data_IF_346538822442
#
_entry.id   IF_346538822442
#
_cell.length_a   1.000
_cell.length_b   1.000
_cell.length_c   1.000
_cell.angle_alpha   90.00
_cell.angle_beta   90.00
_cell.angle_gamma   90.00
#
_symmetry.space_group_name_H-M   'P 1'
#
loop_
_entity.id
_entity.type
_entity.pdbx_description
1 polymer ?
#
# COMPACT_ATOMS: atom_id res chain seq x y z
N UNK A 1 -22.05 -3.81 -2.31
CA UNK A 1 -20.80 -2.38 -2.08
C UNK A 1 -19.93 -2.35 -3.44
N UNK A 2 -19.81 -1.28 -3.94
CA UNK A 2 -18.54 -1.91 -5.40
C UNK A 2 -17.11 -0.59 -4.89
N UNK A 3 -16.09 -1.62 -5.13
CA UNK A 3 -14.70 -1.38 -4.73
C UNK A 3 -14.44 -1.12 -6.06
N UNK A 4 -13.46 -0.40 -6.75
CA UNK A 4 -12.20 -0.41 -7.99
C UNK A 4 -11.09 -1.08 -7.72
N UNK A 5 -10.56 -2.18 -8.66
CA UNK A 5 -9.39 -2.76 -8.70
C UNK A 5 -8.43 -2.01 -8.11
N UNK A 6 -8.49 -0.45 -8.59
CA UNK A 6 -7.14 0.30 -7.53
C UNK A 6 -7.71 0.89 -6.61
N UNK A 7 -8.62 0.71 -5.76
CA UNK A 7 -9.06 1.22 -4.70
C UNK A 7 -7.54 1.29 -3.99
N UNK A 8 -7.50 2.05 -2.83
CA UNK A 8 -6.82 2.57 -1.60
C UNK A 8 -7.27 1.20 -0.66
N UNK A 9 -6.67 1.15 0.52
CA UNK A 9 -6.64 0.59 1.59
C UNK A 9 -7.54 1.15 2.38
N UNK A 10 -7.75 2.87 2.46
CA UNK A 10 -8.75 3.51 3.09
C UNK A 10 -10.10 3.57 2.48
N UNK A 11 -10.56 3.02 1.18
CA UNK A 11 -11.58 2.86 0.75
C UNK A 11 -11.94 1.92 0.52
N UNK A 12 -11.46 1.02 1.20
CA UNK A 12 -11.54 -0.60 1.00
C UNK A 12 -12.04 -0.89 2.21
N UNK A 13 -11.45 -0.49 3.54
CA UNK A 13 -11.50 -0.18 4.91
C UNK A 13 -13.22 0.44 5.30
N UNK A 14 -13.51 1.38 4.43
CA UNK A 14 -14.26 2.11 4.86
C UNK A 14 -15.47 1.41 4.06
N UNK A 15 -15.54 1.06 2.62
CA UNK A 15 -16.57 -0.18 2.12
C UNK A 15 -16.80 -1.30 2.47
N UNK A 16 -15.58 -1.90 3.68
CA UNK A 16 -16.16 -2.74 4.42
C UNK A 16 -16.65 -2.82 5.95
N UNK A 17 -17.08 -0.91 6.27
CA UNK A 17 -17.41 -0.58 7.53
C UNK A 17 -16.41 -0.55 8.65
N UNK A 18 -15.49 -1.07 9.13
CA UNK A 18 -14.10 -1.56 9.50
C UNK A 18 -14.02 -0.05 10.02
N UNK A 19 -12.98 -0.42 12.19
CA UNK A 19 -12.27 0.43 11.87
C UNK A 19 -10.92 -0.24 11.80
N UNK A 20 -10.21 0.91 12.50
CA UNK A 20 -8.70 0.50 12.08
C UNK A 20 -8.23 -1.08 12.22
N UNK A 21 -8.18 -1.11 13.67
CA UNK A 21 -7.94 -2.35 14.78
C UNK A 21 -8.72 -3.65 14.32
N UNK A 22 -9.94 -3.44 13.14
CA UNK A 22 -10.29 -5.16 13.00
C UNK A 22 -10.05 -4.93 11.44
N UNK A 23 -10.13 -3.82 10.76
CA UNK A 23 -9.28 -3.57 9.44
C UNK A 23 -7.94 -4.33 9.52
N UNK A 24 -6.64 -4.50 10.56
CA UNK A 24 -5.59 -5.11 10.85
C UNK A 24 -5.85 -6.67 11.08
N UNK A 25 -7.00 -6.59 11.83
CA UNK A 25 -7.28 -8.32 12.03
C UNK A 25 -7.73 -8.73 10.87
N UNK A 26 -8.57 -8.27 9.99
CA UNK A 26 -8.87 -9.02 8.97
C UNK A 26 -7.70 -9.01 7.42
N UNK A 27 -7.06 -7.91 7.65
CA UNK A 27 -5.63 -8.04 6.83
C UNK A 27 -4.28 -9.47 7.56
N UNK A 28 -4.35 -9.53 8.66
CA UNK A 28 -3.80 -11.01 9.05
C UNK A 28 -4.12 -12.62 8.29
N UNK A 29 -5.85 -12.29 8.92
CA UNK A 29 -6.59 -13.76 8.51
C UNK A 29 -6.25 -13.71 7.32
N UNK A 30 -6.66 -12.48 5.97
CA UNK A 30 -6.39 -13.15 5.02
C UNK A 30 -5.28 -13.27 4.20
N UNK A 31 -4.24 -12.89 5.01
CA UNK A 31 -2.77 -13.43 4.47
C UNK A 31 -2.77 -14.66 4.81
N UNK A 32 -2.64 -14.79 6.16
CA UNK A 32 -2.92 -16.50 6.42
C UNK A 32 -3.35 -17.17 5.87
N UNK A 33 -5.33 -17.08 4.94
CA UNK A 33 -5.30 -17.85 4.52
C UNK A 33 -5.07 -17.85 2.76
N UNK A 34 -4.87 -16.74 2.09
CA UNK A 34 -4.31 -16.87 0.85
C UNK A 34 -2.81 -17.40 0.61
N UNK A 35 -1.74 -17.51 2.19
CA UNK A 35 -0.79 -17.80 2.22
C UNK A 35 -1.07 -19.46 2.15
N UNK A 36 -1.69 -20.31 2.22
CA UNK A 36 -2.45 -21.70 2.57
C UNK A 36 -2.83 -22.21 1.29
N UNK A 37 -3.52 -20.88 0.71
CA UNK A 37 -3.71 -21.16 -0.48
C UNK A 37 -2.81 -21.36 -1.48
N UNK A 38 -2.16 -20.48 -1.50
CA UNK A 38 -1.16 -20.60 -2.62
C UNK A 38 -0.36 -21.57 -2.21
N UNK A 39 0.18 -22.40 -0.73
CA UNK A 39 0.81 -23.04 -0.56
C UNK A 39 0.16 -24.96 -0.70
N UNK A 40 -0.97 -24.60 -0.37
CA UNK A 40 -2.16 -25.72 -1.26
C UNK A 40 -1.81 -25.98 -2.70
N UNK A 41 -2.30 -24.60 -3.50
CA UNK A 41 -2.59 -24.77 -5.09
C UNK A 41 -1.69 -23.66 -5.90
N UNK A 42 -0.38 -24.29 -5.97
CA UNK A 42 0.48 -23.28 -6.75
C UNK A 42 -0.02 -22.65 -7.89
N UNK A 43 -0.68 -23.40 -8.43
CA UNK A 43 -1.21 -22.75 -9.94
C UNK A 43 -2.14 -21.50 -9.90
N UNK A 44 -2.68 -21.55 -8.81
CA UNK A 44 -3.72 -20.82 -8.51
C UNK A 44 -3.38 -19.01 -8.13
N UNK A 45 -2.48 -18.48 -8.84
CA UNK A 45 -1.67 -17.18 -8.88
C UNK A 45 -2.23 -15.96 -8.96
N UNK A 46 -3.54 -16.26 -9.41
CA UNK A 46 -4.48 -14.83 -9.66
C UNK A 46 -6.12 -15.51 -9.55
N UNK A 47 -6.71 -15.04 -8.98
CA UNK A 47 -8.13 -14.60 -8.34
C UNK A 47 -8.90 -15.18 -9.31
N UNK A 48 -8.91 -14.89 -10.80
CA UNK A 48 -9.19 -15.13 -11.73
C UNK A 48 -9.14 -16.86 -11.84
N UNK A 49 -7.99 -17.54 -11.48
CA UNK A 49 -8.30 -19.03 -11.56
C UNK A 49 -8.23 -19.55 -10.24
N UNK A 50 -9.27 -19.10 -9.46
CA UNK A 50 -9.73 -19.81 -8.20
C UNK A 50 -11.20 -20.09 -8.68
N UNK A 51 -11.56 -21.50 -8.26
CA UNK A 51 -12.80 -21.80 -8.23
C UNK A 51 -14.02 -21.07 -7.44
N UNK A 52 -15.32 -21.08 -8.01
CA UNK A 52 -16.28 -20.01 -7.18
C UNK A 52 -16.45 -20.79 -6.13
N UNK A 53 -16.50 -21.87 -6.05
CA UNK A 53 -16.79 -22.67 -4.43
C UNK A 53 -15.49 -22.50 -3.51
N UNK A 54 -14.00 -22.39 -3.92
CA UNK A 54 -13.23 -22.31 -2.97
C UNK A 54 -12.88 -20.67 -2.77
N UNK A 55 -13.60 -19.59 -3.37
CA UNK A 55 -13.67 -18.22 -2.85
C UNK A 55 -14.90 -17.96 -2.36
N UNK A 56 -15.88 -18.72 -2.31
CA UNK A 56 -17.06 -18.43 -1.15
C UNK A 56 -17.07 -19.48 0.08
N UNK A 57 -15.82 -20.68 0.30
CA UNK A 57 -15.26 -21.07 1.18
C UNK A 57 -14.45 -20.20 2.38
N UNK A 58 -13.49 -20.05 0.86
CA UNK A 58 -12.48 -18.86 2.10
C UNK A 58 -13.77 -17.73 2.39
N UNK A 59 -14.15 -16.82 2.01
CA UNK A 59 -15.21 -16.28 2.50
C UNK A 59 -16.10 -16.63 3.66
N UNK A 60 -16.39 -17.96 3.62
CA UNK A 60 -17.24 -18.47 5.12
C UNK A 60 -15.98 -18.64 6.21
N UNK A 61 -15.03 -18.95 5.85
CA UNK A 61 -14.05 -19.08 7.09
C UNK A 61 -13.28 -18.18 7.32
N UNK A 62 -13.18 -16.68 6.74
CA UNK A 62 -12.79 -15.58 7.19
C UNK A 62 -14.01 -14.74 7.56
N UNK A 63 -15.04 -15.17 7.33
CA UNK A 63 -16.29 -14.58 7.90
C UNK A 63 -16.96 -14.96 9.15
N UNK A 64 -16.39 -16.02 9.72
CA UNK A 64 -16.20 -17.09 10.94
C UNK A 64 -15.37 -16.38 12.09
N UNK A 65 -13.94 -16.46 11.20
CA UNK A 65 -13.39 -15.78 12.38
C UNK A 65 -13.61 -14.32 12.54
N UNK A 66 -14.12 -13.53 11.62
CA UNK A 66 -14.44 -11.93 11.67
C UNK A 66 -15.40 -11.52 12.74
N UNK A 67 -16.60 -12.89 12.96
CA UNK A 67 -17.53 -12.79 13.51
C UNK A 67 -17.50 -13.27 15.17
N UNK A 68 -16.51 -14.60 15.24
CA UNK A 68 -15.82 -14.47 16.55
C UNK A 68 -15.21 -13.50 17.04
N UNK A 69 -14.38 -12.76 16.49
CA UNK A 69 -14.00 -11.44 17.14
C UNK A 69 -15.05 -10.38 17.24
N UNK A 70 -16.14 -9.98 17.31
CA UNK A 70 -16.97 -9.09 16.78
C UNK A 70 -16.97 -8.63 15.78
N UNK A 71 -16.27 -8.38 14.94
CA UNK A 71 -15.91 -7.98 13.73
C UNK A 71 -16.99 -7.80 12.63
N UNK A 72 -17.30 -6.77 11.98
CA UNK A 72 -18.60 -7.02 11.23
C UNK A 72 -18.30 -7.98 9.94
N UNK A 73 -18.79 -8.63 8.89
CA UNK A 73 -18.50 -9.58 8.33
C UNK A 73 -17.82 -8.34 6.96
N UNK A 74 -17.74 -9.47 5.71
CA UNK A 74 -17.02 -8.42 4.48
C UNK A 74 -18.08 -9.02 3.14
N UNK A 75 -17.79 -8.55 2.45
CA UNK A 75 -18.53 -9.09 0.97
C UNK A 75 -17.50 -9.70 0.22
N UNK A 76 -17.63 -10.31 -0.65
CA UNK A 76 -16.78 -10.91 -1.78
C UNK A 76 -16.09 -10.11 -2.59
N UNK A 77 -16.69 -8.92 -2.25
CA UNK A 77 -15.75 -8.11 -3.44
C UNK A 77 -15.04 -7.49 -2.74
N UNK A 78 -14.15 -7.41 -1.39
CA UNK A 78 -13.43 -6.39 -0.39
C UNK A 78 -12.44 -7.97 -0.23
N UNK A 79 -13.32 -8.79 -0.31
CA UNK A 79 -12.29 -10.72 -0.61
C UNK A 79 -11.45 -10.23 -1.86
N UNK A 80 -12.09 -10.22 -2.82
CA UNK A 80 -11.64 -10.27 -4.07
C UNK A 80 -10.74 -9.60 -4.75
N UNK A 81 -10.73 -7.98 -4.16
CA UNK A 81 -9.86 -6.98 -4.18
C UNK A 81 -8.67 -7.22 -2.94
N UNK A 82 -8.97 -7.80 -1.91
CA UNK A 82 -7.60 -7.87 -1.01
C UNK A 82 -6.77 -9.10 -1.61
N UNK A 83 -7.16 -10.12 -1.78
CA UNK A 83 -6.64 -11.50 -2.13
C UNK A 83 -5.92 -10.65 -3.44
N UNK A 84 -6.55 -10.45 -4.27
CA UNK A 84 -5.55 -10.17 -5.42
C UNK A 84 -4.57 -9.57 -5.68
N UNK A 85 -4.47 -8.61 -4.55
CA UNK A 85 -3.20 -7.72 -4.17
C UNK A 85 -2.65 -8.83 -3.37
N UNK A 86 -2.77 -9.36 -2.80
CA UNK A 86 -2.08 -10.35 -2.09
C UNK A 86 -1.11 -11.49 -3.04
N UNK A 87 -1.66 -11.99 -3.59
CA UNK A 87 -1.66 -13.09 -5.14
C UNK A 87 -0.30 -12.47 -6.25
N UNK A 88 -0.55 -11.38 -5.88
CA UNK A 88 0.20 -10.18 -7.18
C UNK A 88 1.72 -10.11 -6.42
N UNK A 89 1.42 -9.88 -4.95
CA UNK A 89 2.98 -9.68 -3.46
C UNK A 89 3.43 -10.58 -4.01
N UNK A 90 2.75 -12.10 -3.42
CA UNK A 90 3.53 -13.60 -3.17
C UNK A 90 4.39 -13.68 -4.49
N UNK A 91 3.82 -13.56 -5.87
CA UNK A 91 4.30 -13.55 -7.18
C UNK A 91 5.98 -13.24 -7.45
N UNK A 92 5.34 -12.04 -7.26
CA UNK A 92 6.70 -10.39 -7.29
C UNK A 92 7.72 -11.20 -6.18
N UNK A 93 7.27 -11.87 -5.07
CA UNK A 93 8.28 -12.23 -4.18
C UNK A 93 8.85 -13.54 -4.69
N UNK A 94 8.57 -14.48 -5.27
CA UNK A 94 9.09 -15.85 -5.87
C UNK A 94 9.67 -15.62 -7.14
N UNK A 95 9.53 -14.52 -8.08
CA UNK A 95 10.13 -14.11 -9.14
C UNK A 95 11.68 -13.43 -8.63
N UNK A 96 11.65 -11.64 -7.62
CA UNK A 96 12.80 -11.41 -7.26
C UNK A 96 13.80 -12.20 -6.18
N UNK A 97 12.94 -13.37 -5.67
CA UNK A 97 13.58 -14.52 -4.85
C UNK A 97 14.27 -15.51 -5.76
N UNK A 98 13.84 -15.83 -6.73
CA UNK A 98 14.55 -16.50 -7.41
C UNK A 98 15.26 -16.01 -8.45
N UNK A 99 15.74 -15.12 -8.40
CA UNK A 99 17.01 -14.49 -9.09
C UNK A 99 17.94 -13.82 -8.24
N UNK A 100 17.80 -14.10 -6.71
CA UNK A 100 18.95 -13.82 -5.62
C UNK A 100 19.69 -14.77 -5.38
N UNK A 101 19.36 -16.86 -5.91
CA UNK A 101 20.14 -17.78 -5.64
C UNK A 101 20.83 -17.85 -6.71
N UNK A 102 21.57 -17.28 -7.40
CA UNK A 102 22.27 -17.36 -8.38
C UNK A 102 23.77 -16.20 -8.34
N UNK A 103 24.41 -15.54 -7.60
CA UNK A 103 25.15 -14.52 -7.41
C UNK A 103 25.95 -15.11 -6.26
N UNK A 104 27.58 -15.94 -6.61
CA UNK A 104 28.28 -15.83 -5.31
C UNK A 104 29.15 -14.67 -4.96
N UNK A 105 28.88 -14.55 -3.07
CA UNK A 105 29.13 -12.99 -2.62
C UNK A 105 31.07 -13.00 -2.63
N UNK A 106 31.17 -12.25 -3.70
CA UNK A 106 32.55 -12.02 -3.57
C UNK A 106 32.86 -10.97 -2.77
N UNK A 107 33.60 -11.48 -2.01
CA UNK A 107 33.92 -11.05 -0.12
C UNK A 107 34.85 -9.59 -0.63
N UNK A 108 35.00 -8.52 -0.38
CA UNK A 108 35.71 -7.35 -0.69
C UNK A 108 35.93 -5.93 -0.20
N UNK A 109 36.07 -5.79 1.36
CA UNK A 109 36.54 -4.34 1.88
C UNK A 109 35.39 -3.22 2.39
N UNK A 110 35.41 -3.44 3.54
CA UNK A 110 36.34 -2.87 4.51
C UNK A 110 36.15 -0.82 4.60
N UNK A 111 35.77 -0.35 5.27
CA UNK A 111 35.48 1.33 5.30
C UNK A 111 35.04 1.75 5.87
N UNK A 112 34.32 1.93 7.00
CA UNK A 112 33.87 3.13 7.83
C UNK A 112 35.13 3.95 8.40
N UNK A 113 34.72 5.33 8.49
CA UNK A 113 34.38 6.15 9.45
C UNK A 113 33.75 7.39 8.83
N UNK A 114 32.51 7.34 9.78
CA UNK A 114 31.66 8.88 10.40
C UNK A 114 32.39 9.76 10.27
N UNK A 115 32.12 11.08 9.52
CA UNK A 115 32.36 12.56 9.94
C UNK A 115 31.52 13.57 10.42
N UNK A 116 31.41 14.16 11.50
CA UNK A 116 30.66 14.54 12.11
C UNK A 116 31.00 16.18 12.05
N UNK A 117 29.81 16.76 11.38
CA UNK A 117 30.38 18.52 11.56
C UNK A 117 29.24 19.25 12.33
N UNK A 118 29.14 19.30 13.24
CA UNK A 118 29.13 20.44 14.56
C UNK A 118 28.96 21.86 14.01
N UNK A 119 28.65 22.81 13.40
CA UNK A 119 28.79 23.99 12.86
C UNK A 119 28.28 25.11 14.15
N UNK A 120 28.90 25.83 14.63
CA UNK A 120 28.56 26.33 16.10
C UNK A 120 27.71 27.94 15.61
N UNK A 121 26.54 28.13 16.14
CA UNK A 121 26.29 29.64 16.73
C UNK A 121 27.06 30.73 16.60
N UNK A 122 26.87 31.80 16.09
CA UNK A 122 26.82 33.30 16.31
C UNK A 122 25.90 34.31 16.26
N UNK A 123 25.53 35.04 17.31
CA UNK A 123 24.35 35.42 17.67
C UNK A 123 24.99 37.24 17.82
N UNK A 124 24.37 37.70 17.26
CA UNK A 124 24.13 39.87 16.83
C UNK A 124 22.74 40.17 16.13
N UNK A 125 21.98 40.46 16.29
CA UNK A 125 22.03 42.00 17.79
C UNK A 125 21.10 42.62 16.65
N UNK A 126 19.51 43.04 16.93
CA UNK A 126 18.79 44.12 17.07
C UNK A 126 18.11 44.48 15.86
N UNK A 127 17.04 44.69 15.97
CA UNK A 127 15.84 45.51 15.76
C UNK A 127 15.32 45.81 14.33
N UNK A 128 13.87 45.32 13.80
CA UNK A 128 12.98 46.68 13.16
C UNK A 128 11.95 46.24 13.05
N UNK A 129 10.45 46.68 13.51
CA UNK A 129 9.22 46.74 12.86
C UNK A 129 8.64 46.81 11.89
N UNK A 130 7.23 46.17 11.90
CA UNK A 130 6.41 46.50 11.10
C UNK A 130 5.13 45.21 10.62
N UNK A 131 3.90 45.51 10.81
CA UNK A 131 3.33 44.78 10.13
C UNK A 131 2.03 46.02 9.94
N UNK A 132 1.38 46.00 8.67
CA UNK A 132 0.74 45.28 7.88
C UNK A 132 0.24 44.88 6.75
N UNK A 133 -0.13 44.63 5.74
CA UNK A 133 -0.67 44.54 4.91
C UNK A 133 -1.66 43.36 4.11
N UNK A 134 -3.15 43.01 4.23
CA UNK A 134 -3.56 42.37 2.77
C UNK A 134 -3.53 42.91 1.94
N UNK A 135 -3.76 41.43 0.81
CA UNK A 135 -3.98 41.75 -0.49
C UNK A 135 -4.12 40.08 -0.83
N UNK A 136 -5.70 39.94 -1.52
CA UNK A 136 -6.47 39.30 -2.27
C UNK A 136 -5.51 39.40 -3.38
N UNK A 137 -5.04 38.58 -4.19
CA UNK A 137 -5.30 37.94 -5.83
C UNK A 137 -4.44 37.39 -6.29
N UNK A 138 -5.81 36.12 -7.17
CA UNK A 138 -4.99 35.53 -8.13
C UNK A 138 -5.12 36.36 -9.34
N UNK A 139 -4.46 36.29 -10.22
CA UNK A 139 -4.40 35.84 -11.56
C UNK A 139 -3.84 34.65 -12.35
N UNK A 140 -4.59 34.28 -12.82
CA UNK A 140 -4.58 33.68 -14.58
C UNK A 140 -2.72 33.23 -14.84
N UNK A 141 -2.64 31.41 -14.80
CA UNK A 141 -1.44 31.45 -15.45
C UNK A 141 -1.80 31.30 -17.01
N UNK A 142 -1.48 32.29 -17.51
CA UNK A 142 -1.48 32.11 -18.98
C UNK A 142 -0.16 31.44 -19.44
N UNK A 143 -0.58 29.64 -19.94
CA UNK A 143 0.10 28.97 -20.32
C UNK A 143 0.52 29.46 -21.95
N UNK A 144 2.10 29.59 -22.15
CA UNK A 144 2.64 29.93 -23.21
C UNK A 144 1.83 29.44 -24.32
N UNK A 145 1.56 30.09 -25.43
CA UNK A 145 1.22 29.91 -26.91
C UNK A 145 1.93 28.53 -27.33
N UNK A 146 1.45 27.16 -27.80
CA UNK A 146 1.91 26.55 -28.15
C UNK A 146 1.64 25.89 -29.60
N UNK A 147 2.39 26.38 -30.87
CA UNK A 147 2.13 26.37 -32.44
C UNK A 147 1.96 24.80 -32.68
N UNK A 148 1.91 24.05 -32.15
CA UNK A 148 1.83 22.72 -32.93
C UNK A 148 0.26 22.13 -32.09
N UNK A 149 0.32 22.94 -30.59
CA UNK A 149 -1.32 21.99 -30.08
C UNK A 149 -2.58 23.20 -30.43
N UNK A 150 -1.84 24.45 -30.85
CA UNK A 150 -3.50 25.47 -30.47
C UNK A 150 -3.55 25.80 -32.15
N UNK A 151 -3.76 25.13 -32.97
CA UNK A 151 -3.79 25.37 -34.94
C UNK A 151 -4.97 24.58 -35.18
#
# INVERSE_FOLDING_TARGET
MSIRINATVQEARTAANHSQEQWDRFYFITKDEARQLAEAHPDWKRWILIPANEKEQMLERINARLRAEGIPAVEMIILKWRVSQLLRDIQRKYEAGSMLQGMPVANSGSGSPIQVQTSQIQSDGSLQSSSPQRSEYSPSETRPYDPIRDV
#
